data_IF_961482472081
#
_entry.id   IF_961482472081
#
_cell.length_a   1.000
_cell.length_b   1.000
_cell.length_c   1.000
_cell.angle_alpha   90.00
_cell.angle_beta   90.00
_cell.angle_gamma   90.00
#
_symmetry.space_group_name_H-M   'P 1'
#
loop_
_entity.id
_entity.type
_entity.pdbx_description
1 polymer ?
#
# COMPACT_ATOMS: atom_id res chain seq x y z
N UNK A 1 1.17 -43.29 -9.52
CA UNK A 1 1.24 -42.43 -10.33
C UNK A 1 0.69 -41.22 -10.17
N UNK A 2 0.67 -40.37 -8.51
CA UNK A 2 -0.20 -38.97 -8.45
C UNK A 2 0.98 -38.13 -8.50
N UNK A 3 1.03 -37.37 -9.01
CA UNK A 3 1.55 -36.22 -9.71
C UNK A 3 0.85 -35.20 -8.85
N UNK A 4 0.40 -34.36 -7.95
CA UNK A 4 -0.61 -33.07 -7.86
C UNK A 4 0.03 -32.37 -8.85
N UNK A 5 -0.84 -31.72 -9.85
CA UNK A 5 -0.53 -30.55 -10.52
C UNK A 5 -0.29 -29.38 -9.66
N UNK A 6 0.65 -28.98 -9.38
CA UNK A 6 1.48 -27.57 -8.64
C UNK A 6 0.50 -26.27 -9.94
N UNK A 7 -0.67 -26.23 -9.16
CA UNK A 7 -1.43 -24.95 -9.49
C UNK A 7 -0.67 -23.49 -9.62
N UNK A 8 0.07 -23.48 -10.62
CA UNK A 8 0.78 -22.44 -10.58
C UNK A 8 -0.37 -21.21 -11.32
N UNK A 9 -0.85 -20.89 -10.11
CA UNK A 9 -1.47 -19.45 -10.36
C UNK A 9 -0.61 -18.31 -11.00
N UNK A 10 -0.84 -18.56 -12.44
CA UNK A 10 -0.48 -17.65 -13.24
C UNK A 10 -0.54 -16.21 -12.68
N UNK A 11 0.45 -15.24 -12.51
CA UNK A 11 -0.16 -14.23 -11.78
C UNK A 11 -0.80 -13.46 -12.62
N UNK A 12 -1.91 -12.82 -12.34
CA UNK A 12 -3.02 -12.12 -13.08
C UNK A 12 -2.31 -10.87 -13.14
N UNK A 13 -1.93 -10.12 -13.94
CA UNK A 13 -1.80 -8.71 -14.09
C UNK A 13 -1.94 -8.03 -12.99
N UNK A 14 -3.01 -8.27 -12.55
CA UNK A 14 -3.51 -6.97 -11.46
C UNK A 14 -3.10 -7.16 -10.19
N UNK A 15 -2.37 -8.45 -9.88
CA UNK A 15 -1.61 -8.47 -8.50
C UNK A 15 -0.25 -8.01 -9.19
N UNK A 16 0.79 -7.57 -9.80
CA UNK A 16 1.52 -7.06 -10.15
C UNK A 16 1.56 -5.27 -10.06
N UNK A 17 0.19 -5.15 -10.27
CA UNK A 17 -0.42 -3.54 -9.97
C UNK A 17 -0.52 -3.20 -8.72
N UNK A 18 -1.00 -4.31 -7.63
CA UNK A 18 -1.37 -4.19 -6.57
C UNK A 18 -0.01 -3.06 -5.98
N UNK A 19 -0.56 -2.29 -4.85
CA UNK A 19 0.57 -1.47 -3.86
C UNK A 19 1.01 -2.32 -2.97
N UNK A 20 2.52 -2.93 -2.77
CA UNK A 20 2.28 -4.14 -1.98
C UNK A 20 2.40 -4.19 -0.78
N UNK A 21 2.95 -2.68 -0.06
CA UNK A 21 2.69 -2.37 1.56
C UNK A 21 1.76 -1.62 2.01
N UNK A 22 0.13 -1.76 1.15
CA UNK A 22 -0.94 -1.71 2.12
C UNK A 22 -1.71 -3.32 1.37
N UNK A 23 -1.24 -3.59 0.36
CA UNK A 23 -1.76 -4.99 -0.19
C UNK A 23 -3.23 -4.39 -1.18
N UNK A 24 -3.18 -3.41 -1.71
CA UNK A 24 -3.87 -2.62 -2.37
C UNK A 24 -5.17 -2.11 -1.47
N UNK A 25 -5.02 -1.96 -0.26
CA UNK A 25 -6.12 -0.95 0.32
C UNK A 25 -6.12 0.05 0.21
N UNK A 26 -5.24 0.63 0.09
CA UNK A 26 -5.05 2.23 -0.34
C UNK A 26 -4.65 3.10 1.32
N UNK A 27 -4.76 2.48 2.14
CA UNK A 27 -4.20 2.64 3.60
C UNK A 27 -3.12 1.97 4.41
N UNK A 28 -2.51 2.46 5.30
CA UNK A 28 -1.45 1.42 6.12
C UNK A 28 -1.83 2.27 7.50
N UNK A 29 -1.57 1.28 8.97
CA UNK A 29 -1.36 1.59 9.94
C UNK A 29 -0.04 2.18 10.43
N UNK A 30 0.04 3.49 10.94
CA UNK A 30 1.20 4.33 11.07
C UNK A 30 0.59 4.18 12.64
N UNK A 31 2.02 4.58 13.16
CA UNK A 31 2.19 4.34 14.89
C UNK A 31 3.15 6.00 15.31
N UNK A 32 2.98 6.41 13.96
CA UNK A 32 3.40 8.08 14.06
C UNK A 32 2.99 8.46 15.48
N UNK A 33 3.70 9.26 15.97
CA UNK A 33 3.00 9.93 17.22
C UNK A 33 2.94 9.11 18.26
N UNK A 34 2.97 7.54 18.49
CA UNK A 34 2.40 7.37 19.36
C UNK A 34 1.57 6.27 19.65
N UNK A 35 0.47 6.75 18.95
CA UNK A 35 -0.56 5.76 18.53
C UNK A 35 -1.29 5.40 17.29
N UNK A 36 -1.40 4.13 17.15
CA UNK A 36 -1.75 3.34 15.98
C UNK A 36 -3.20 4.20 15.04
N UNK A 37 -2.79 4.34 14.30
CA UNK A 37 -3.91 5.52 13.53
C UNK A 37 -3.82 4.81 11.95
N UNK A 38 -4.77 4.99 11.14
CA UNK A 38 -4.70 4.49 9.64
C UNK A 38 -4.47 5.60 8.87
N UNK A 39 -3.36 5.64 8.11
CA UNK A 39 -2.81 6.82 7.26
C UNK A 39 -3.00 6.45 5.68
N UNK A 40 -3.39 7.88 5.09
CA UNK A 40 -3.19 7.16 3.45
C UNK A 40 -1.66 6.04 3.08
N UNK A 41 -2.03 5.18 2.19
CA UNK A 41 -1.20 4.73 1.92
C UNK A 41 0.22 5.43 0.74
N UNK A 42 1.29 6.31 1.78
CA UNK A 42 2.05 7.20 0.86
C UNK A 42 2.86 6.17 -0.70
N UNK A 43 2.84 5.06 -0.46
CA UNK A 43 3.23 4.52 -1.57
C UNK A 43 2.36 4.68 -3.31
N UNK A 44 1.41 4.26 -2.85
CA UNK A 44 0.06 4.73 -3.79
C UNK A 44 -1.20 5.71 -3.78
N UNK A 45 -0.82 6.70 -2.59
CA UNK A 45 -1.61 7.92 -2.05
C UNK A 45 -3.28 7.58 -2.20
N UNK A 46 -3.63 6.56 -1.89
CA UNK A 46 -4.50 6.06 -1.40
C UNK A 46 -5.61 5.29 -3.04
N UNK A 47 -4.72 4.48 -3.97
CA UNK A 47 -5.06 4.81 -4.93
C UNK A 47 -4.93 2.53 -4.88
N UNK A 48 -4.45 2.22 -4.34
CA UNK A 48 -4.48 1.25 -3.83
C UNK A 48 -3.53 0.02 -5.27
N UNK A 49 -3.09 1.16 -5.94
CA UNK A 49 -2.25 0.35 -7.35
C UNK A 49 -1.00 1.03 -6.69
N UNK A 50 0.13 0.32 -7.50
CA UNK A 50 1.66 0.79 -7.30
C UNK A 50 1.24 2.08 -8.46
N UNK A 51 2.08 2.66 -7.80
CA UNK A 51 2.60 4.09 -8.81
C UNK A 51 4.03 4.25 -8.97
N UNK A 52 4.52 3.83 -10.62
CA UNK A 52 5.74 3.88 -11.07
C UNK A 52 6.50 5.12 -10.65
N UNK A 53 7.56 5.33 -10.68
CA UNK A 53 8.68 6.24 -10.29
C UNK A 53 8.03 7.54 -8.88
N UNK A 54 6.83 6.74 -8.08
CA UNK A 54 6.30 7.70 -7.25
C UNK A 54 7.30 7.48 -5.90
N UNK A 55 7.98 8.48 -5.40
CA UNK A 55 8.63 8.96 -3.84
C UNK A 55 7.60 8.73 -2.90
N UNK A 56 7.90 7.43 -2.13
CA UNK A 56 6.73 7.05 -1.09
C UNK A 56 7.47 8.20 0.45
N UNK A 57 8.88 8.73 0.32
CA UNK A 57 8.94 9.28 1.20
C UNK A 57 8.85 10.96 1.38
N UNK A 58 8.64 11.56 0.44
CA UNK A 58 8.16 12.78 0.04
C UNK A 58 6.50 12.55 0.06
N UNK A 59 6.19 11.59 -0.61
CA UNK A 59 4.35 11.67 -0.02
C UNK A 59 3.89 10.97 1.21
N UNK A 60 4.72 10.58 2.33
CA UNK A 60 4.78 10.15 3.53
C UNK A 60 5.54 11.54 4.48
N UNK A 61 6.11 12.66 4.27
CA UNK A 61 6.52 13.62 4.62
C UNK A 61 5.33 14.93 4.44
N UNK A 62 4.65 14.64 3.03
CA UNK A 62 3.51 15.59 3.00
C UNK A 62 1.93 15.13 3.99
N UNK A 63 2.41 13.88 4.11
CA UNK A 63 0.96 12.96 4.80
C UNK A 63 1.54 13.24 6.61
N UNK A 64 2.55 13.46 6.51
CA UNK A 64 2.74 13.72 8.01
C UNK A 64 2.55 15.40 8.60
N UNK A 65 3.10 15.97 7.55
CA UNK A 65 3.57 17.64 8.01
C UNK A 65 2.09 18.57 7.57
N UNK A 66 0.99 17.24 6.96
CA UNK A 66 -0.60 17.58 7.22
C UNK A 66 -1.26 17.38 8.46
N UNK A 67 -1.54 18.05 9.30
CA UNK A 67 -1.89 17.71 10.88
C UNK A 67 -3.41 16.60 10.30
N UNK A 68 -3.99 16.20 10.83
CA UNK A 68 -4.97 15.20 10.83
C UNK A 68 -6.00 16.50 10.85
N UNK A 69 -6.68 16.52 9.79
CA UNK A 69 -7.88 17.69 9.79
C UNK A 69 -8.78 18.01 10.96
N UNK A 70 -8.50 18.36 11.51
CA UNK A 70 -8.56 19.03 13.26
C UNK A 70 -9.95 19.31 13.12
N UNK A 71 -11.19 18.75 12.71
CA UNK A 71 -12.33 19.85 12.99
C UNK A 71 -12.82 19.63 14.32
#
# INVERSE_FOLDING_TARGET
MEGTPERKEEPTDVDELKCGPCSGKGSVQSNAGGEPHDVVCPWCEGTGKRIPEHDSQEAGERLREQPPASD
#
